data_IF_034125351523
#
_entry.id   IF_034125351523
#
_cell.length_a   1.000
_cell.length_b   1.000
_cell.length_c   1.000
_cell.angle_alpha   90.00
_cell.angle_beta   90.00
_cell.angle_gamma   90.00
#
_symmetry.space_group_name_H-M   'P 1'
#
loop_
_entity.id
_entity.type
_entity.pdbx_description
1 polymer ?
#
# COMPACT_ATOMS: atom_id res chain seq x y z
N UNK A 1 -2.32 -14.91 -11.75
CA UNK A 1 -1.28 -14.70 -10.29
C UNK A 1 -1.39 -13.55 -9.86
N UNK A 2 -2.47 -12.66 -9.43
CA UNK A 2 -2.53 -11.00 -8.96
C UNK A 2 -1.23 -11.66 -8.00
N UNK A 3 -0.20 -10.58 -7.99
CA UNK A 3 0.84 -10.50 -6.87
C UNK A 3 0.75 -9.01 -6.22
N UNK A 4 -0.11 -9.14 -5.19
CA UNK A 4 -0.44 -7.82 -5.19
C UNK A 4 0.89 -7.68 -4.01
N UNK A 5 1.72 -6.70 -4.20
CA UNK A 5 2.49 -6.32 -3.22
C UNK A 5 2.47 -5.59 -1.62
N UNK A 6 1.57 -6.30 -0.57
CA UNK A 6 1.33 -5.53 0.54
C UNK A 6 2.59 -5.49 1.10
N UNK A 7 3.17 -4.03 1.31
CA UNK A 7 4.42 -3.99 1.69
C UNK A 7 4.21 -3.07 3.48
N UNK A 8 4.00 -3.68 4.37
CA UNK A 8 4.06 -3.25 5.53
C UNK A 8 5.43 -2.50 6.47
N UNK A 9 5.57 -1.54 6.88
CA UNK A 9 6.74 -1.36 7.61
C UNK A 9 6.38 -1.95 9.28
N UNK A 10 7.44 -2.12 9.57
CA UNK A 10 7.40 -2.69 10.85
C UNK A 10 8.26 -2.57 11.40
N UNK A 11 8.75 -2.22 12.93
CA UNK A 11 10.14 -2.23 13.64
C UNK A 11 11.11 -3.11 13.25
N UNK A 12 10.32 -4.60 12.88
CA UNK A 12 11.78 -5.82 12.58
C UNK A 12 11.47 -6.13 11.28
N UNK A 13 11.34 -5.00 10.14
CA UNK A 13 11.32 -4.57 8.98
C UNK A 13 9.87 -4.98 8.18
N UNK A 14 10.61 -4.82 6.91
CA UNK A 14 9.31 -4.51 5.72
C UNK A 14 8.51 -6.33 5.74
N UNK A 15 7.70 -6.45 6.05
CA UNK A 15 6.65 -7.49 5.56
C UNK A 15 6.15 -7.55 4.41
N UNK A 16 6.42 -8.47 3.30
CA UNK A 16 5.70 -8.63 2.60
C UNK A 16 4.45 -9.64 1.97
N UNK A 17 3.21 -9.29 2.07
CA UNK A 17 2.41 -10.46 2.06
C UNK A 17 2.11 -10.89 0.24
N UNK A 18 1.94 -12.07 0.06
CA UNK A 18 1.40 -12.74 -1.54
C UNK A 18 0.11 -13.25 -0.97
N UNK A 19 -1.01 -12.73 -1.28
CA UNK A 19 -2.34 -13.27 -1.38
C UNK A 19 -3.60 -12.67 -2.39
N UNK A 20 -4.54 -13.46 -2.60
CA UNK A 20 -5.62 -12.34 -3.13
C UNK A 20 -5.93 -10.91 -2.04
N UNK A 21 -5.23 -9.94 -3.02
CA UNK A 21 -5.52 -8.56 -2.23
C UNK A 21 -6.26 -7.81 -1.91
N UNK A 22 -7.40 -8.37 -2.44
CA UNK A 22 -8.91 -8.01 -2.53
C UNK A 22 -9.36 -8.01 -0.70
N UNK A 23 -9.57 -9.83 -1.01
CA UNK A 23 -9.76 -10.54 0.56
C UNK A 23 -9.32 -9.96 1.51
N UNK A 24 -7.35 -9.90 1.58
CA UNK A 24 -6.66 -9.80 2.09
C UNK A 24 -7.09 -7.98 2.96
N UNK A 25 -6.92 -7.52 1.96
CA UNK A 25 -7.46 -5.93 2.52
C UNK A 25 -8.64 -5.83 3.53
N UNK A 26 -9.58 -6.19 2.78
CA UNK A 26 -10.85 -6.62 3.24
C UNK A 26 -10.62 -6.93 4.66
N UNK A 27 -10.18 -8.44 4.88
CA UNK A 27 -10.13 -9.25 6.61
C UNK A 27 -8.99 -8.23 7.34
N UNK A 28 -8.01 -6.76 6.75
CA UNK A 28 -7.58 -6.37 7.97
C UNK A 28 -8.64 -5.19 8.35
N UNK A 29 -9.49 -5.21 7.08
CA UNK A 29 -10.34 -3.60 7.59
C UNK A 29 -11.26 -4.20 8.71
N UNK A 30 -11.82 -5.23 8.37
CA UNK A 30 -13.18 -6.16 9.14
C UNK A 30 -12.23 -6.10 10.76
N UNK A 31 -11.35 -6.59 10.89
CA UNK A 31 -10.77 -6.52 12.11
C UNK A 31 -10.27 -5.25 13.15
N UNK A 32 -9.91 -5.01 12.26
CA UNK A 32 -9.52 -2.69 13.09
C UNK A 32 -10.58 -2.09 13.19
N UNK A 33 -12.14 -2.51 12.84
CA UNK A 33 -13.33 -2.49 12.86
C UNK A 33 -14.03 -2.62 14.61
N UNK A 34 -13.37 -3.71 14.81
CA UNK A 34 -14.08 -3.97 15.78
C UNK A 34 -14.02 -3.94 17.47
N UNK A 35 -12.89 -2.50 17.45
CA UNK A 35 -12.58 -1.86 18.70
C UNK A 35 -14.03 -1.20 19.17
N UNK A 36 -15.03 -1.30 19.01
CA UNK A 36 -16.03 -0.28 19.76
C UNK A 36 -17.46 -1.09 20.03
N UNK A 37 -17.09 -1.38 21.30
CA UNK A 37 -18.03 -1.35 22.57
C UNK A 37 -19.72 -2.28 22.08
N UNK A 38 -19.40 -3.12 23.83
CA UNK A 38 -20.34 -4.03 23.83
C UNK A 38 -20.10 -5.33 25.02
N UNK A 39 -20.46 -4.54 25.94
CA UNK A 39 -20.47 -5.96 27.19
C UNK A 39 -21.79 -6.68 27.16
N UNK A 40 -21.56 -7.73 27.41
CA UNK A 40 -23.24 -8.54 27.62
C UNK A 40 -22.60 -9.84 28.15
N UNK A 41 -22.74 -10.55 28.93
CA UNK A 41 -22.47 -11.77 29.61
C UNK A 41 -23.94 -12.29 29.23
N UNK A 42 -24.01 -13.16 28.01
CA UNK A 42 -24.53 -14.60 28.31
C UNK A 42 -24.58 -15.61 27.87
N UNK A 43 -23.94 -16.39 28.20
CA UNK A 43 -23.44 -17.98 28.39
C UNK A 43 -24.96 -18.97 27.57
N UNK A 44 -24.74 -19.35 26.83
CA UNK A 44 -25.36 -21.18 26.64
C UNK A 44 -24.93 -21.90 25.82
N UNK A 45 -24.80 -23.14 26.07
CA UNK A 45 -24.40 -24.25 25.40
C UNK A 45 -24.87 -25.11 24.49
N UNK A 46 -24.17 -26.01 23.30
CA UNK A 46 -24.50 -26.66 22.54
C UNK A 46 -23.97 -26.93 21.50
N UNK A 47 -23.35 -28.16 21.55
CA UNK A 47 -22.79 -29.75 20.71
C UNK A 47 -22.08 -29.13 18.94
N UNK A 48 -20.96 -29.83 18.99
CA UNK A 48 -20.56 -30.01 17.37
C UNK A 48 -20.58 -31.54 16.85
N UNK A 49 -20.62 -31.65 16.19
CA UNK A 49 -20.37 -32.71 15.46
C UNK A 49 -18.68 -32.43 15.11
N UNK A 50 -17.38 -33.62 15.33
CA UNK A 50 -16.77 -33.75 14.87
C UNK A 50 -16.37 -34.34 13.55
N UNK A 51 -15.38 -34.25 13.06
CA UNK A 51 -14.64 -34.48 11.67
C UNK A 51 -13.44 -33.45 11.42
N UNK A 52 -12.69 -34.93 11.62
CA UNK A 52 -11.26 -35.52 11.93
C UNK A 52 -10.75 -35.29 10.18
N UNK A 53 -9.74 -34.38 10.28
CA UNK A 53 -8.54 -33.86 9.28
C UNK A 53 -7.58 -33.26 9.62
N UNK A 54 -6.33 -34.04 10.15
CA UNK A 54 -5.55 -33.70 10.66
C UNK A 54 -4.24 -33.28 9.48
N UNK A 55 -4.66 -31.92 9.54
CA UNK A 55 -3.30 -31.43 8.21
C UNK A 55 -2.13 -30.38 9.35
N UNK A 56 -1.05 -31.07 10.11
CA UNK A 56 -0.42 -30.22 10.28
C UNK A 56 0.60 -29.10 10.00
N UNK A 57 -0.20 -28.07 9.22
CA UNK A 57 0.08 -26.73 8.93
C UNK A 57 0.52 -26.11 10.32
N UNK A 58 1.88 -25.47 10.23
CA UNK A 58 2.81 -25.13 11.26
C UNK A 58 2.07 -23.78 11.80
N UNK A 59 2.04 -23.49 13.00
CA UNK A 59 1.36 -22.36 13.62
C UNK A 59 2.49 -21.39 13.03
N UNK A 60 2.07 -20.73 12.23
CA UNK A 60 2.82 -19.18 12.12
C UNK A 60 1.84 -18.47 13.14
N UNK A 61 2.51 -17.72 14.58
CA UNK A 61 1.22 -16.79 14.84
C UNK A 61 1.73 -15.54 14.19
N UNK A 62 -0.39 -16.07 13.72
CA UNK A 62 -0.83 -14.61 12.85
C UNK A 62 -0.61 -12.88 13.95
N UNK A 63 0.37 -12.59 13.75
CA UNK A 63 0.61 -11.65 13.82
C UNK A 63 -0.54 -10.66 13.27
N UNK A 64 -1.95 -10.04 14.08
CA UNK A 64 -2.74 -10.09 13.54
C UNK A 64 -2.49 -8.29 13.05
N UNK A 65 -2.54 -8.32 11.75
CA UNK A 65 -2.41 -6.85 11.36
C UNK A 65 -3.60 -6.35 11.43
N UNK A 66 -3.33 -4.92 12.67
CA UNK A 66 -4.33 -4.10 12.82
C UNK A 66 -4.91 -3.31 11.73
N UNK A 67 -3.96 -2.80 11.08
CA UNK A 67 -3.31 -1.53 10.06
C UNK A 67 -2.20 -1.44 9.58
N UNK A 68 -2.42 -0.97 7.90
CA UNK A 68 -1.34 -0.77 7.57
C UNK A 68 -0.49 0.43 7.46
N UNK A 69 0.49 0.85 7.74
CA UNK A 69 1.48 2.29 7.43
C UNK A 69 1.81 2.21 5.84
N UNK A 70 1.87 1.16 5.27
CA UNK A 70 1.85 1.60 3.97
C UNK A 70 1.39 0.36 3.13
N UNK A 71 0.68 0.41 1.83
CA UNK A 71 0.08 -0.17 0.90
C UNK A 71 0.22 -0.20 -0.45
N UNK A 72 0.99 -1.22 -1.31
CA UNK A 72 1.65 -0.89 -2.39
C UNK A 72 0.37 -1.54 -3.54
N UNK A 73 0.16 -1.02 -4.52
CA UNK A 73 -0.34 -1.94 -5.44
C UNK A 73 -0.07 -1.97 -6.56
N UNK A 74 0.49 -2.84 -7.33
CA UNK A 74 1.47 -3.24 -8.15
C UNK A 74 0.70 -4.67 -9.07
N UNK A 75 -0.37 -4.40 -9.55
CA UNK A 75 -0.91 -5.74 -10.19
C UNK A 75 -1.43 -5.46 -11.61
N UNK A 76 -0.58 -6.10 -12.42
CA UNK A 76 -1.41 -6.32 -13.68
C UNK A 76 -2.60 -6.52 -14.05
N UNK A 77 -3.05 -6.09 -14.85
CA UNK A 77 -4.81 -6.54 -15.42
C UNK A 77 -4.11 -7.28 -16.75
N UNK A 78 -4.95 -8.57 -16.37
CA UNK A 78 -5.57 -9.34 -17.54
C UNK A 78 -6.16 -9.39 -18.48
N UNK A 79 -6.92 -8.20 -18.45
CA UNK A 79 -8.43 -7.67 -19.16
C UNK A 79 -7.26 -6.65 -20.05
N UNK A 80 -7.56 -6.53 -21.27
CA UNK A 80 -6.96 -5.62 -22.10
C UNK A 80 -8.11 -4.91 -22.34
N UNK A 81 -9.31 -4.52 -22.64
CA UNK A 81 -9.94 -4.20 -22.98
C UNK A 81 -10.49 -2.76 -21.99
N UNK A 82 -9.94 -2.80 -20.75
CA UNK A 82 -10.39 -1.78 -19.83
C UNK A 82 -9.48 -0.48 -20.46
N UNK A 83 -8.54 -0.83 -21.20
CA UNK A 83 -7.25 0.31 -21.64
C UNK A 83 -6.15 0.64 -20.28
N UNK A 84 -6.17 0.04 -18.96
CA UNK A 84 -5.76 0.29 -17.84
C UNK A 84 -4.78 -1.10 -18.18
N UNK A 85 -3.42 -1.37 -17.60
CA UNK A 85 -2.83 -2.47 -18.34
C UNK A 85 -2.00 -2.23 -16.36
N UNK A 86 -2.32 -1.14 -15.60
CA UNK A 86 -1.99 -1.79 -14.15
C UNK A 86 -2.32 -0.39 -13.89
N UNK A 87 -3.62 -0.79 -12.23
CA UNK A 87 -3.66 -1.69 -12.08
C UNK A 87 -4.74 -2.63 -12.59
N UNK A 88 -4.89 -3.93 -12.17
CA UNK A 88 -6.53 -4.63 -12.65
C UNK A 88 -7.71 -3.60 -12.04
N UNK A 89 -9.03 -3.49 -12.66
CA UNK A 89 -9.52 -2.58 -12.32
C UNK A 89 -10.41 -2.63 -11.07
N UNK A 90 -10.65 -3.82 -10.49
CA UNK A 90 -10.95 -4.12 -9.36
C UNK A 90 -10.42 -3.07 -8.02
N UNK A 91 -9.04 -2.96 -8.16
CA UNK A 91 -7.68 -2.34 -7.66
C UNK A 91 -8.13 -0.53 -7.36
N UNK A 92 -8.99 0.12 -8.11
CA UNK A 92 -9.48 1.60 -7.99
C UNK A 92 -10.64 1.74 -8.47
N UNK A 93 -11.81 0.42 -7.87
CA UNK A 93 -13.11 0.98 -7.70
C UNK A 93 -13.09 1.45 -6.19
N UNK A 94 -13.75 2.61 -6.21
CA UNK A 94 -14.70 3.16 -5.11
C UNK A 94 -15.01 2.31 -3.50
N UNK A 95 -15.47 1.13 -3.53
CA UNK A 95 -16.12 0.16 -2.51
C UNK A 95 -14.44 -0.22 -1.98
N UNK A 96 -13.87 -0.94 -3.09
CA UNK A 96 -11.87 -0.98 -2.74
C UNK A 96 -11.36 -0.09 -2.21
N UNK A 97 -11.49 1.18 -2.51
CA UNK A 97 -10.43 2.59 -1.81
C UNK A 97 -10.67 2.82 -0.86
N UNK A 98 -11.98 2.92 -0.29
CA UNK A 98 -12.72 2.82 1.10
C UNK A 98 -12.27 1.98 1.69
N UNK A 99 -12.48 0.67 1.11
CA UNK A 99 -11.84 -0.39 2.29
C UNK A 99 -10.32 0.16 2.66
N UNK A 100 -9.30 0.25 1.52
CA UNK A 100 -8.05 0.58 1.50
C UNK A 100 -8.31 1.52 2.53
N UNK A 101 -8.77 2.63 2.64
CA UNK A 101 -8.65 3.86 3.84
C UNK A 101 -8.91 3.38 5.36
N UNK A 102 -10.01 2.49 5.13
CA UNK A 102 -10.23 1.82 6.81
C UNK A 102 -9.48 1.17 7.03
N UNK A 103 -8.28 0.35 6.15
CA UNK A 103 -7.67 -0.26 6.62
C UNK A 103 -6.17 0.04 6.86
N UNK A 104 -5.78 1.42 6.34
CA UNK A 104 -4.43 2.39 6.46
C UNK A 104 -4.53 2.68 7.93
N UNK A 105 -3.88 2.93 8.44
CA UNK A 105 -3.09 4.01 10.33
C UNK A 105 -3.33 5.06 9.82
N UNK A 106 -3.21 6.04 11.00
CA UNK A 106 -3.29 7.41 10.94
C UNK A 106 -2.51 7.92 10.23
N UNK A 107 -1.11 7.50 10.15
CA UNK A 107 -0.21 8.11 9.03
C UNK A 107 0.09 7.42 7.96
N UNK A 108 -0.83 6.30 7.74
CA UNK A 108 -1.06 5.50 6.45
C UNK A 108 -0.70 5.69 5.15
N UNK A 109 0.20 5.28 3.89
CA UNK A 109 0.38 5.92 2.96
C UNK A 109 -0.23 3.99 1.67
N UNK A 110 -0.91 4.78 0.63
CA UNK A 110 -1.25 4.11 -0.46
C UNK A 110 -0.82 4.36 -1.74
N UNK A 111 -0.19 3.64 -2.14
CA UNK A 111 0.42 3.51 -3.24
C UNK A 111 -0.15 2.83 -4.71
N UNK A 112 -0.02 3.32 -5.75
CA UNK A 112 -0.84 2.38 -6.52
C UNK A 112 0.08 2.87 -7.94
N UNK A 113 0.83 1.82 -8.64
CA UNK A 113 1.56 1.83 -10.05
C UNK A 113 0.28 2.25 -11.01
N UNK A 114 -0.31 2.88 -11.56
CA UNK A 114 -0.90 3.38 -12.74
C UNK A 114 -0.19 3.38 -13.96
N UNK A 115 -0.13 2.14 -15.05
CA UNK A 115 0.04 1.95 -16.35
C UNK A 115 -0.24 2.24 -17.59
N UNK A 116 -1.46 3.35 -17.74
CA UNK A 116 -2.18 3.34 -19.05
C UNK A 116 -1.92 4.10 -20.35
N UNK A 117 -2.34 4.11 -21.44
CA UNK A 117 -1.78 5.42 -22.54
C UNK A 117 -3.29 6.30 -22.58
N UNK A 118 -4.24 6.12 -21.66
CA UNK A 118 -5.46 6.55 -21.97
C UNK A 118 -5.26 7.92 -20.71
N UNK A 119 -5.34 9.36 -20.97
CA UNK A 119 -5.66 10.13 -20.06
C UNK A 119 -7.34 9.85 -19.23
N UNK A 120 -7.65 9.92 -20.11
CA UNK A 120 -9.48 9.81 -19.69
C UNK A 120 -9.42 8.86 -18.82
N UNK A 121 -8.58 7.35 -18.64
CA UNK A 121 -8.75 6.11 -17.83
C UNK A 121 -7.63 6.96 -16.75
N UNK A 122 -6.89 7.96 -16.51
CA UNK A 122 -5.79 8.36 -15.74
C UNK A 122 -6.83 9.26 -14.65
N UNK A 123 -7.95 10.44 -15.49
CA UNK A 123 -8.58 11.30 -14.65
C UNK A 123 -9.31 10.53 -14.25
N UNK A 124 -10.21 9.34 -14.69
CA UNK A 124 -11.11 8.18 -14.05
C UNK A 124 -10.32 7.99 -12.22
N UNK A 125 -9.11 7.12 -12.72
CA UNK A 125 -8.54 6.80 -11.40
C UNK A 125 -8.20 7.82 -10.01
N UNK A 126 -7.73 8.86 -10.87
CA UNK A 126 -7.73 10.15 -9.80
C UNK A 126 -8.77 10.41 -9.39
N UNK A 127 -9.85 11.01 -10.21
CA UNK A 127 -11.24 11.18 -9.46
C UNK A 127 -11.77 10.37 -8.96
N UNK A 128 -11.86 9.36 -9.13
CA UNK A 128 -12.37 7.81 -7.74
C UNK A 128 -11.11 8.05 -6.54
N UNK A 129 -10.15 8.22 -6.65
CA UNK A 129 -9.10 8.24 -5.57
C UNK A 129 -9.00 9.56 -4.44
N UNK A 130 -9.91 10.56 -5.49
CA UNK A 130 -10.31 11.63 -4.49
C UNK A 130 -11.32 12.01 -4.11
N UNK A 131 -12.32 11.21 -4.30
CA UNK A 131 -13.58 10.94 -3.83
C UNK A 131 -13.80 10.44 -2.70
N UNK A 132 -12.07 9.77 -1.76
CA UNK A 132 -11.61 8.80 -0.75
C UNK A 132 -10.70 9.38 -0.23
N UNK A 133 -10.08 9.66 -0.60
CA UNK A 133 -8.67 10.51 0.30
C UNK A 133 -8.49 12.03 -0.46
N UNK A 134 -8.14 12.72 0.60
CA UNK A 134 -8.28 14.61 0.75
C UNK A 134 -6.83 14.64 0.20
N UNK A 135 -5.67 13.97 0.26
CA UNK A 135 -4.15 13.98 -0.24
C UNK A 135 -3.95 13.19 -1.15
N UNK A 136 -3.80 13.52 -2.44
CA UNK A 136 -3.09 12.54 -3.27
C UNK A 136 -1.99 13.32 -3.88
N UNK A 137 -0.66 12.35 -4.12
CA UNK A 137 0.29 13.06 -5.18
C UNK A 137 0.38 12.08 -5.80
N UNK A 138 1.15 12.43 -7.22
CA UNK A 138 1.80 11.42 -8.27
C UNK A 138 2.81 12.09 -8.68
N UNK A 139 3.48 10.89 -8.69
CA UNK A 139 5.13 11.04 -9.17
C UNK A 139 5.13 10.20 -11.32
N UNK A 140 5.45 11.14 -11.98
CA UNK A 140 5.82 10.35 -13.20
C UNK A 140 6.88 9.96 -13.12
N UNK A 141 7.17 9.05 -13.49
CA UNK A 141 8.64 8.44 -14.10
C UNK A 141 9.29 8.88 -15.39
N UNK A 142 10.49 8.95 -15.81
CA UNK A 142 11.02 9.56 -16.96
C UNK A 142 10.61 7.82 -17.75
N UNK A 143 10.51 8.12 -19.08
CA UNK A 143 10.78 7.36 -20.15
C UNK A 143 9.37 6.14 -20.40
N UNK A 144 8.75 6.30 -19.17
CA UNK A 144 7.42 5.45 -19.08
C UNK A 144 6.23 6.21 -18.94
N UNK A 145 4.74 5.26 -19.72
CA UNK A 145 3.86 5.54 -19.17
C UNK A 145 3.46 5.91 -18.15
N UNK A 146 4.08 4.90 -16.92
CA UNK A 146 3.89 4.48 -15.68
C UNK A 146 3.74 6.38 -14.61
N UNK A 147 2.65 5.91 -13.98
CA UNK A 147 2.25 6.78 -12.71
C UNK A 147 2.41 6.48 -11.81
N UNK A 148 3.41 6.84 -10.63
CA UNK A 148 2.84 6.30 -9.15
C UNK A 148 2.04 7.56 -8.18
N UNK A 149 0.56 6.84 -8.14
CA UNK A 149 -0.12 7.28 -7.19
C UNK A 149 -0.40 7.10 -6.19
N UNK A 150 -0.24 8.24 -5.34
CA UNK A 150 0.30 8.08 -3.70
C UNK A 150 -1.48 8.79 -2.82
N UNK A 151 -1.34 8.42 -1.86
CA UNK A 151 -2.56 8.77 -1.41
C UNK A 151 -2.67 8.74 0.23
N UNK A 152 -2.44 9.50 1.17
CA UNK A 152 -2.67 9.64 2.65
C UNK A 152 -4.02 9.19 3.43
N UNK A 153 -3.72 8.29 4.77
CA UNK A 153 -4.60 7.80 5.34
C UNK A 153 -5.05 9.16 6.04
N UNK A 154 -4.10 9.98 6.58
CA UNK A 154 -4.61 11.48 6.88
C UNK A 154 -5.22 12.01 6.43
N UNK A 155 -6.02 12.71 6.80
CA UNK A 155 -6.64 14.68 6.48
C UNK A 155 -5.19 15.74 6.92
N UNK A 156 -4.02 15.13 7.26
CA UNK A 156 -3.01 16.36 7.18
C UNK A 156 -2.54 16.24 6.59
N UNK A 157 -2.01 17.36 5.42
CA UNK A 157 -1.26 17.20 4.04
C UNK A 157 0.54 17.37 4.31
N UNK A 158 0.76 16.70 3.75
CA UNK A 158 2.60 16.88 3.56
C UNK A 158 3.02 18.29 2.74
N UNK A 159 3.96 19.01 3.47
CA UNK A 159 3.95 19.71 2.26
C UNK A 159 5.65 19.65 1.91
N UNK A 160 5.95 20.07 0.86
CA UNK A 160 6.52 19.89 -0.10
C UNK A 160 8.32 19.94 0.30
N UNK A 161 8.56 20.89 1.91
CA UNK A 161 9.72 20.76 2.51
C UNK A 161 10.27 19.89 3.26
N UNK A 162 9.05 18.75 3.17
CA UNK A 162 9.54 17.53 4.30
C UNK A 162 9.83 16.51 3.14
N UNK A 163 9.65 16.43 1.80
CA UNK A 163 10.18 15.70 0.96
C UNK A 163 11.68 15.57 0.95
N UNK A 164 12.16 17.03 0.56
CA UNK A 164 13.81 17.03 0.34
C UNK A 164 14.62 16.84 2.10
N UNK A 165 13.57 16.95 3.22
CA UNK A 165 14.67 16.52 4.28
C UNK A 165 14.30 14.88 4.75
N UNK A 166 13.40 13.92 3.79
CA UNK A 166 12.88 12.62 3.81
C UNK A 166 13.67 12.08 2.98
N UNK A 167 14.51 12.31 2.05
CA UNK A 167 15.24 12.49 0.99
C UNK A 167 16.84 11.96 1.53
N UNK A 168 16.85 12.80 2.44
CA UNK A 168 18.05 13.11 3.12
C UNK A 168 18.22 12.18 4.20
N UNK A 169 17.41 11.62 4.67
CA UNK A 169 17.53 10.49 5.90
C UNK A 169 16.79 9.30 4.93
N UNK A 170 16.02 9.08 4.05
CA UNK A 170 16.11 7.72 3.63
C UNK A 170 17.75 7.58 2.94
N UNK A 171 18.52 8.47 2.26
CA UNK A 171 19.38 7.76 2.15
C UNK A 171 20.83 7.34 2.68
N UNK A 172 20.20 8.16 4.28
CA UNK A 172 21.22 7.91 5.08
C UNK A 172 20.61 6.64 5.89
N UNK A 173 20.14 6.18 5.76
CA UNK A 173 19.23 4.51 5.93
C UNK A 173 19.55 4.06 5.02
N UNK A 174 19.65 3.94 3.67
CA UNK A 174 20.12 2.86 2.73
C UNK A 174 21.56 3.36 2.52
N UNK A 175 22.30 4.36 3.40
CA UNK A 175 23.74 3.91 3.42
C UNK A 175 24.37 3.35 4.76
N UNK A 176 23.38 3.20 5.49
CA UNK A 176 24.05 2.53 6.64
C UNK A 176 23.68 0.73 6.32
N UNK A 177 22.85 0.84 5.82
CA UNK A 177 23.07 -1.50 5.39
C UNK A 177 23.97 -1.31 4.42
N UNK A 178 24.49 -0.28 3.93
CA UNK A 178 26.11 -0.56 2.94
C UNK A 178 27.17 -0.30 3.31
N UNK A 179 27.24 0.07 4.83
CA UNK A 179 28.91 0.00 5.41
C UNK A 179 29.56 -1.45 5.17
N UNK A 180 28.85 -2.98 4.98
CA UNK A 180 29.90 -4.06 4.76
C UNK A 180 30.21 -4.00 3.08
N UNK A 181 29.43 -2.86 1.98
CA UNK A 181 30.25 -3.27 1.32
C UNK A 181 31.63 -1.86 0.49
N UNK A 182 32.32 -2.13 -0.45
CA UNK A 182 33.56 -1.82 -0.69
C UNK A 182 33.07 -0.08 -1.19
N UNK A 183 33.67 0.50 -0.83
CA UNK A 183 33.35 2.20 -1.29
C UNK A 183 32.95 2.29 -3.07
N UNK A 184 33.55 1.40 -3.97
CA UNK A 184 33.43 1.37 -5.04
C UNK A 184 31.94 0.84 -5.80
N UNK A 185 31.03 0.15 -4.77
CA UNK A 185 29.82 0.08 -5.08
C UNK A 185 28.70 0.57 -4.32
N UNK A 186 29.11 1.64 -3.36
CA UNK A 186 28.34 2.62 -2.87
C UNK A 186 27.88 3.69 -5.12
N UNK A 187 26.36 3.25 -5.23
CA UNK A 187 26.38 4.28 -6.11
C UNK A 187 25.58 5.65 -6.32
N UNK A 188 26.71 6.89 -6.90
CA UNK A 188 26.49 7.79 -6.54
C UNK A 188 24.94 7.84 -7.15
N UNK A 189 24.36 7.35 -8.32
CA UNK A 189 23.33 7.72 -9.24
C UNK A 189 21.56 7.46 -8.17
N UNK A 190 21.95 6.06 -7.30
CA UNK A 190 20.49 6.39 -6.40
C UNK A 190 19.81 7.51 -5.69
N UNK A 191 21.14 8.26 -4.77
CA UNK A 191 20.93 9.52 -4.20
C UNK A 191 20.70 10.87 -5.37
N UNK A 192 20.97 10.43 -6.13
CA UNK A 192 20.72 11.31 -7.33
C UNK A 192 19.25 11.04 -7.90
N UNK A 193 18.94 10.00 -7.93
CA UNK A 193 17.64 9.05 -8.28
C UNK A 193 16.21 9.90 -7.28
N UNK A 194 16.70 9.71 -6.19
CA UNK A 194 15.93 9.62 -5.11
C UNK A 194 15.74 11.24 -4.83
N UNK A 195 16.67 12.19 -5.04
CA UNK A 195 16.62 13.82 -4.98
C UNK A 195 15.81 13.86 -5.71
N UNK A 196 16.12 13.85 -7.23
CA UNK A 196 15.25 13.88 -8.52
C UNK A 196 13.99 13.58 -8.69
N UNK A 197 13.29 12.51 -7.75
CA UNK A 197 12.35 12.12 -7.57
C UNK A 197 11.44 13.03 -6.79
N UNK A 198 12.15 13.87 -5.56
CA UNK A 198 10.99 14.47 -4.42
C UNK A 198 11.08 15.54 -5.26
N UNK A 199 11.80 16.25 -6.25
CA UNK A 199 11.07 17.43 -7.18
C UNK A 199 9.93 17.45 -8.05
N UNK A 200 10.24 15.94 -8.68
CA UNK A 200 9.10 15.18 -9.74
C UNK A 200 7.69 14.89 -8.61
N UNK A 201 7.30 14.80 -7.30
CA UNK A 201 6.50 14.47 -6.54
C UNK A 201 5.62 15.58 -6.80
N UNK A 202 4.60 15.64 -7.38
CA UNK A 202 3.39 16.76 -7.26
C UNK A 202 2.22 16.25 -6.81
N UNK A 203 1.02 17.30 -5.95
CA UNK A 203 0.27 17.29 -5.23
C UNK A 203 -0.77 17.65 -6.39
N UNK A 204 -1.86 16.59 -5.91
CA UNK A 204 -2.99 16.74 -6.43
C UNK A 204 -3.87 17.12 -5.88
N UNK A 205 -4.44 18.73 -5.80
CA UNK A 205 -5.59 19.16 -4.85
C UNK A 205 -6.39 18.93 -6.31
#
# INVERSE_FOLDING_TARGET
>A
MCTVFIASVSPMGFQVHIADGIQFVREVAADGSSGKHGNNDAQCDAECPSSNGNCSASHAESKVISKFDTLIIDVDSSDSSSGMTCPAADFVEESFLLTVKDSLSDQGLFDVNLVSRSRAIKNMVVSRMKAVFSHLFYLQLEEDVNEVLFALGTEDCIKGERFAEAAVELEKLLSRDRNDLPEKSKPPEMSQIIRDSTEKIKCLK
#
